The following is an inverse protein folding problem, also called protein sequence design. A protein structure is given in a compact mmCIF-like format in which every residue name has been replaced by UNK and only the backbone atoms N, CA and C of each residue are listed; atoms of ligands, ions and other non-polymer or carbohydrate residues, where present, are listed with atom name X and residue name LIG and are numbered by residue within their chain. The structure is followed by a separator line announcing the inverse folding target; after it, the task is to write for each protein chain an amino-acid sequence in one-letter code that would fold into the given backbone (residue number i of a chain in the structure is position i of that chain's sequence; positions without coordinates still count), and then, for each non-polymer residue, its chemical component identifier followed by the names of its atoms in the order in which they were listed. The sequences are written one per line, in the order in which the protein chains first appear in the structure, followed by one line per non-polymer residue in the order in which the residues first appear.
data_IF_880524995118
#
_entry.id   IF_880524995118
#
_cell.length_a   1.000
_cell.length_b   1.000
_cell.length_c   1.000
_cell.angle_alpha   90.00
_cell.angle_beta   90.00
_cell.angle_gamma   90.00
#
_symmetry.space_group_name_H-M   'P 1'
#
loop_
_entity.id
_entity.type
_entity.pdbx_description
1 polymer ?
#
# COMPACT_ATOMS: atom_id res chain seq x y z
N UNK A 1 12.13 26.59 -31.84
CA UNK A 1 11.91 26.12 -30.59
C UNK A 1 11.20 25.73 -30.06
N UNK A 2 10.39 24.43 -30.15
CA UNK A 2 9.14 24.05 -30.01
C UNK A 2 9.08 23.40 -28.68
N UNK A 3 8.28 24.26 -27.81
CA UNK A 3 8.03 24.06 -26.45
C UNK A 3 7.09 23.14 -26.45
N UNK A 4 7.15 22.05 -26.23
CA UNK A 4 6.41 20.47 -25.82
C UNK A 4 5.09 20.97 -24.64
N UNK A 5 4.06 21.07 -25.50
CA UNK A 5 2.93 21.43 -24.20
C UNK A 5 2.70 20.03 -23.54
N UNK A 6 2.67 20.39 -21.88
CA UNK A 6 2.22 19.84 -21.05
C UNK A 6 0.74 19.11 -21.80
N UNK A 7 0.98 17.50 -21.95
CA UNK A 7 -0.45 16.37 -22.11
C UNK A 7 -1.51 16.39 -20.71
N UNK A 8 -2.50 17.03 -21.47
CA UNK A 8 -3.37 17.43 -20.49
C UNK A 8 -3.98 16.06 -19.58
N UNK A 9 -3.74 16.26 -18.93
CA UNK A 9 -4.69 15.50 -17.40
C UNK A 9 -4.89 13.79 -17.24
N UNK A 10 -4.10 13.40 -16.96
CA UNK A 10 -3.60 12.54 -15.88
C UNK A 10 -4.76 12.75 -14.99
N UNK A 11 -6.18 12.39 -15.00
CA UNK A 11 -7.22 12.88 -13.54
C UNK A 11 -6.82 11.47 -12.22
N UNK A 12 -6.52 11.71 -11.40
CA UNK A 12 -6.71 11.22 -10.20
C UNK A 12 -5.46 10.98 -9.73
N UNK A 13 -5.22 9.51 -8.60
CA UNK A 13 -3.72 9.72 -8.55
C UNK A 13 -2.39 9.25 -8.77
N UNK A 14 -2.75 9.07 -10.24
CA UNK A 14 -1.46 9.32 -10.72
C UNK A 14 -0.66 10.64 -11.20
N UNK A 15 -1.66 11.59 -11.39
CA UNK A 15 -1.51 12.80 -11.11
C UNK A 15 -0.53 13.57 -9.89
N UNK A 16 -1.02 12.81 -8.97
CA UNK A 16 -0.66 13.23 -7.59
C UNK A 16 0.50 12.61 -7.53
N UNK A 17 0.59 11.32 -7.78
CA UNK A 17 1.94 10.78 -7.74
C UNK A 17 2.78 11.65 -8.30
N UNK A 18 2.79 12.07 -9.57
CA UNK A 18 3.77 13.12 -10.41
C UNK A 18 3.82 14.06 -9.58
N UNK A 19 3.21 15.04 -9.41
CA UNK A 19 3.29 15.82 -8.46
C UNK A 19 4.71 16.13 -7.12
N UNK A 20 3.75 14.81 -6.44
CA UNK A 20 4.78 14.42 -5.55
C UNK A 20 6.61 14.18 -5.53
N UNK A 21 6.73 13.02 -6.63
CA UNK A 21 7.59 12.76 -7.37
C UNK A 21 8.26 14.47 -7.77
N UNK A 22 7.82 15.14 -8.80
CA UNK A 22 8.73 16.31 -9.10
C UNK A 22 8.56 17.16 -8.04
N UNK A 23 8.37 17.31 -6.65
CA UNK A 23 8.99 17.99 -5.57
C UNK A 23 9.53 17.41 -4.97
N UNK A 24 10.22 16.21 -5.40
CA UNK A 24 11.31 15.83 -3.97
C UNK A 24 10.92 14.75 -2.82
N UNK A 25 9.58 14.20 -3.14
CA UNK A 25 8.98 14.00 -2.12
C UNK A 25 8.42 12.40 -2.43
N UNK A 26 7.78 11.81 -0.98
CA UNK A 26 7.89 9.98 -1.76
C UNK A 26 6.53 9.94 -1.37
N UNK A 27 5.92 9.14 -2.24
CA UNK A 27 3.81 8.63 -2.04
C UNK A 27 4.01 7.57 -1.70
N UNK A 28 2.75 7.00 -0.70
CA UNK A 28 2.23 5.99 -0.39
C UNK A 28 0.67 6.01 -0.91
N UNK A 29 0.42 5.07 -2.09
CA UNK A 29 -1.17 5.77 -2.41
C UNK A 29 -1.99 4.13 -2.66
N UNK A 30 -3.01 4.27 -1.70
CA UNK A 30 -4.11 2.91 -2.11
C UNK A 30 -4.18 2.53 -3.30
N UNK A 31 -4.01 1.20 -3.58
CA UNK A 31 -5.03 0.74 -5.35
C UNK A 31 -6.40 0.42 -4.75
N UNK A 32 -7.18 1.47 -5.62
CA UNK A 32 -8.39 1.33 -5.01
C UNK A 32 -9.44 0.99 -6.11
N UNK A 33 -10.78 0.27 -6.64
CA UNK A 33 -11.47 -0.75 -7.20
C UNK A 33 -11.51 0.18 -8.76
N UNK A 34 -10.91 1.80 -8.42
CA UNK A 34 -11.27 2.28 -9.69
C UNK A 34 -10.06 2.32 -10.58
N UNK A 35 -9.03 1.62 -10.38
CA UNK A 35 -7.63 0.85 -10.23
C UNK A 35 -7.72 -0.48 -11.22
N UNK A 36 -8.44 -0.83 -11.83
CA UNK A 36 -8.84 -2.05 -11.46
C UNK A 36 -7.63 -3.27 -12.50
N UNK A 37 -6.56 -2.67 -12.96
CA UNK A 37 -5.27 -3.51 -13.93
C UNK A 37 -4.50 -2.87 -12.56
N UNK A 38 -4.33 -1.82 -12.11
CA UNK A 38 -2.88 -1.88 -11.06
C UNK A 38 -3.68 -2.64 -9.60
N UNK A 39 -4.54 -2.79 -9.44
CA UNK A 39 -5.36 -3.68 -8.34
C UNK A 39 -5.34 -5.09 -8.82
N UNK A 40 -5.54 -5.59 -9.78
CA UNK A 40 -4.83 -6.88 -10.35
C UNK A 40 -3.31 -7.26 -10.31
N UNK A 41 -2.96 -6.64 -10.89
CA UNK A 41 -1.44 -7.00 -10.90
C UNK A 41 -0.69 -6.68 -9.69
N UNK A 42 -1.08 -5.75 -8.70
CA UNK A 42 -0.64 -6.25 -7.22
C UNK A 42 -1.23 -7.49 -6.50
N UNK A 43 -2.53 -7.68 -7.16
CA UNK A 43 -2.87 -9.27 -6.17
C UNK A 43 -2.35 -9.94 -6.69
N UNK A 44 -1.82 -10.43 -8.14
CA UNK A 44 -1.25 -11.44 -9.33
C UNK A 44 0.10 -11.60 -8.47
N UNK A 45 0.98 -10.51 -7.75
CA UNK A 45 2.28 -10.72 -7.63
C UNK A 45 2.30 -10.98 -5.85
N UNK A 46 1.17 -11.04 -5.28
CA UNK A 46 0.72 -11.43 -3.83
C UNK A 46 0.23 -13.07 -3.80
N UNK A 47 0.13 -13.55 -5.03
CA UNK A 47 -0.68 -14.80 -5.11
C UNK A 47 -0.07 -15.66 -4.42
N UNK A 48 1.70 -15.53 -4.92
CA UNK A 48 2.68 -16.41 -4.34
C UNK A 48 3.59 -15.94 -2.89
N UNK A 49 3.63 -14.95 -2.59
CA UNK A 49 4.06 -14.17 -1.87
C UNK A 49 3.06 -14.25 -0.34
N UNK A 50 1.88 -14.60 -1.13
CA UNK A 50 0.92 -15.11 0.41
C UNK A 50 1.56 -16.20 1.24
N UNK A 51 2.41 -16.93 1.02
CA UNK A 51 2.24 -18.41 1.19
C UNK A 51 4.13 -17.71 1.92
N UNK A 52 4.33 -16.99 1.73
CA UNK A 52 6.03 -16.20 2.67
C UNK A 52 5.44 -15.56 3.63
N UNK A 53 6.30 -16.05 4.45
CA UNK A 53 5.64 -15.12 6.19
C UNK A 53 5.89 -13.61 5.84
N UNK A 54 4.99 -12.77 6.60
CA UNK A 54 4.61 -11.37 6.81
C UNK A 54 6.15 -11.13 6.93
N UNK A 55 6.60 -9.61 6.62
CA UNK A 55 7.54 -9.02 6.91
C UNK A 55 7.57 -8.25 7.92
N UNK A 56 6.02 -7.96 8.52
CA UNK A 56 5.53 -7.39 10.32
C UNK A 56 4.56 -8.13 10.24
N UNK A 57 4.37 -8.07 11.69
CA UNK A 57 3.24 -8.65 12.04
C UNK A 57 3.11 -8.12 13.69
N UNK A 58 1.73 -7.82 13.78
CA UNK A 58 1.32 -7.12 14.70
C UNK A 58 0.25 -7.68 15.51
N UNK A 59 0.53 -7.79 16.79
CA UNK A 59 -1.17 -8.55 17.42
C UNK A 59 -1.82 -7.53 18.91
N UNK A 60 -2.40 -6.71 18.79
CA UNK A 60 -3.19 -6.21 19.95
C UNK A 60 -4.37 -7.00 20.25
N UNK A 61 -4.61 -7.15 21.96
CA UNK A 61 -5.55 -7.68 22.49
C UNK A 61 -6.44 -6.78 23.81
N UNK A 62 -7.31 -6.50 23.49
CA UNK A 62 -7.97 -5.41 24.00
C UNK A 62 -9.75 -6.21 24.40
N UNK A 63 -9.89 -6.04 25.58
CA UNK A 63 -11.66 -6.32 26.08
C UNK A 63 -12.00 -7.29 25.29
N UNK A 64 -11.83 -8.51 24.99
CA UNK A 64 -12.19 -9.42 24.39
C UNK A 64 -11.92 -9.54 23.04
N UNK A 65 -11.33 -8.61 22.67
CA UNK A 65 -11.03 -8.53 20.65
C UNK A 65 -9.93 -8.69 20.55
N UNK A 66 -9.23 -9.22 19.73
CA UNK A 66 -7.86 -9.90 18.91
C UNK A 66 -7.76 -8.96 17.75
N UNK A 67 -6.67 -7.82 17.64
CA UNK A 67 -6.61 -7.58 16.17
C UNK A 67 -5.06 -7.78 15.51
N UNK A 68 -5.27 -9.02 14.64
CA UNK A 68 -3.45 -8.92 14.14
C UNK A 68 -3.72 -7.93 12.78
N UNK A 69 -2.49 -8.02 13.01
CA UNK A 69 -1.76 -6.81 11.28
C UNK A 69 -0.90 -7.44 10.66
N UNK A 70 -0.34 -7.69 9.55
CA UNK A 70 -0.01 -8.60 8.84
C UNK A 70 0.53 -7.83 7.71
N UNK A 71 1.70 -7.50 7.55
CA UNK A 71 2.04 -6.48 6.52
C UNK A 71 3.07 -7.48 5.55
N UNK A 72 3.01 -7.35 4.01
CA UNK A 72 4.18 -7.89 3.21
C UNK A 72 4.63 -6.17 2.44
N UNK A 73 5.56 -6.50 1.53
CA UNK A 73 6.08 -6.00 0.83
C UNK A 73 7.28 -6.82 -0.22
N UNK A 74 6.64 -6.40 -1.97
CA UNK A 74 7.67 -6.76 -2.90
C UNK A 74 7.90 -5.66 -3.45
N UNK A 75 9.02 -5.45 -4.70
CA UNK A 75 9.15 -4.75 -5.65
C UNK A 75 7.99 -4.64 -6.41
N UNK A 76 8.58 -3.33 -7.06
CA UNK A 76 7.23 -3.04 -7.96
C UNK A 76 7.91 -3.02 -9.18
N UNK A 77 8.98 -3.37 -9.44
CA UNK A 77 9.80 -3.80 -10.82
C UNK A 77 9.10 -5.05 -11.56
N UNK A 78 8.96 -4.85 -13.07
CA UNK A 78 7.88 -5.30 -13.66
C UNK A 78 6.32 -5.80 -13.30
N UNK A 79 6.23 -5.21 -12.28
CA UNK A 79 4.71 -5.03 -12.01
C UNK A 79 3.69 -3.75 -12.18
N UNK A 80 4.36 -2.84 -11.73
CA UNK A 80 3.68 -1.34 -12.12
C UNK A 80 4.33 -1.05 -13.03
N UNK A 81 3.77 0.49 -14.08
CA UNK A 81 4.27 0.51 -14.87
C UNK A 81 4.62 2.15 -14.62
N UNK A 82 5.95 1.97 -14.74
CA UNK A 82 6.98 3.14 -13.96
C UNK A 82 6.17 4.52 -15.35
N UNK A 83 5.91 4.74 -16.36
CA UNK A 83 5.14 5.60 -17.31
C UNK A 83 3.77 6.04 -16.42
N UNK A 84 3.17 4.88 -15.88
CA UNK A 84 1.97 5.78 -15.12
C UNK A 84 2.39 6.05 -13.72
N UNK A 85 3.21 5.24 -13.05
CA UNK A 85 3.34 5.82 -11.98
C UNK A 85 4.91 6.19 -11.69
N UNK A 86 5.48 7.09 -11.82
CA UNK A 86 7.03 7.43 -11.63
C UNK A 86 7.30 7.49 -10.41
N UNK A 87 8.64 6.57 -10.38
CA UNK A 87 9.28 6.60 -9.41
C UNK A 87 9.08 5.52 -8.60
N UNK A 88 7.65 4.54 -8.88
CA UNK A 88 7.25 3.41 -7.82
C UNK A 88 8.55 2.69 -7.46
N UNK A 89 8.59 2.04 -6.62
CA UNK A 89 9.72 1.39 -6.12
C UNK A 89 9.12 0.18 -5.68
N UNK A 90 8.02 -0.16 -4.55
CA UNK A 90 7.81 -1.05 -4.06
C UNK A 90 5.79 -0.79 -4.09
N UNK A 91 5.38 -2.29 -3.92
CA UNK A 91 3.86 -2.59 -3.69
C UNK A 91 3.87 -3.55 -2.54
N UNK A 92 2.41 -3.16 -1.85
CA UNK A 92 2.33 -3.55 -0.32
C UNK A 92 1.08 -4.33 -0.24
N UNK A 93 0.86 -4.82 0.66
CA UNK A 93 -0.22 -5.42 0.77
C UNK A 93 -0.31 -5.56 2.46
N UNK A 94 -1.91 -5.32 3.05
CA UNK A 94 -2.37 -5.53 4.38
C UNK A 94 -3.14 -6.33 4.33
N UNK A 95 -2.92 -6.99 5.17
CA UNK A 95 -3.83 -8.22 5.97
C UNK A 95 -4.62 -7.51 7.47
N UNK A 96 -5.72 -6.99 7.48
CA UNK A 96 -6.31 -6.54 9.00
C UNK A 96 -7.64 -8.53 9.16
N UNK A 97 -6.96 -9.27 10.10
CA UNK A 97 -7.91 -10.06 10.77
C UNK A 97 -7.96 -9.27 12.39
N UNK A 98 -9.35 -9.36 12.36
CA UNK A 98 -10.14 -9.35 13.95
C UNK A 98 -10.53 -10.89 14.18
N UNK A 99 -10.40 -10.58 15.54
CA UNK A 99 -11.30 -12.15 16.26
C UNK A 99 -12.16 -11.13 17.47
N UNK A 100 -13.42 -10.91 17.81
CA UNK A 100 -14.06 -10.39 18.39
C UNK A 100 -14.65 -11.99 19.17
N UNK A 101 -14.55 -11.53 20.94
CA UNK A 101 -15.01 -13.02 21.32
C UNK A 101 -14.72 -14.18 21.31
N UNK A 102 -13.48 -14.54 20.90
CA UNK A 102 -13.07 -15.81 19.91
C UNK A 102 -13.77 -16.23 18.33
N UNK A 103 -14.70 -15.43 18.21
CA UNK A 103 -14.76 -15.32 16.46
C UNK A 103 -13.93 -14.66 15.49
N UNK A 104 -13.58 -15.16 14.54
CA UNK A 104 -12.80 -14.24 13.15
C UNK A 104 -14.18 -13.90 12.44
N UNK A 105 -13.52 -12.16 12.49
CA UNK A 105 -14.28 -11.31 11.11
C UNK A 105 -13.97 -11.56 9.77
N UNK A 106 -14.68 -10.90 8.87
CA UNK A 106 -13.88 -11.42 7.45
C UNK A 106 -12.71 -10.09 7.55
N UNK A 107 -11.16 -11.34 7.08
CA UNK A 107 -10.13 -10.20 6.76
C UNK A 107 -10.63 -9.42 5.98
N UNK A 108 -9.73 -7.60 6.47
CA UNK A 108 -9.51 -6.93 5.67
C UNK A 108 -8.31 -6.50 5.16
N UNK A 109 -8.22 -6.70 3.62
CA UNK A 109 -7.57 -6.65 2.64
C UNK A 109 -7.15 -5.28 1.95
N UNK A 110 -5.84 -4.51 2.33
CA UNK A 110 -5.57 -3.29 1.38
C UNK A 110 -4.36 -3.59 0.55
N UNK A 111 -4.10 -2.73 -0.61
CA UNK A 111 -3.23 -2.81 -0.85
C UNK A 111 -2.58 -1.39 -1.75
N UNK A 112 -1.06 -1.20 -1.61
CA UNK A 112 -0.51 -0.10 -1.98
C UNK A 112 0.72 -0.01 -2.67
N UNK A 113 1.12 1.18 -3.18
CA UNK A 113 2.16 1.51 -4.15
C UNK A 113 2.99 2.76 -3.26
N UNK A 114 4.58 2.67 -3.52
CA UNK A 114 5.06 3.74 -3.11
C UNK A 114 6.38 3.90 -4.32
N UNK A 115 6.50 5.43 -3.71
CA UNK A 115 7.94 5.11 -4.32
C UNK A 115 8.93 5.02 -3.74
N UNK A 116 8.98 4.55 -2.36
CA UNK A 116 10.30 4.27 -1.65
C UNK A 116 10.35 3.00 -1.42
N UNK A 117 11.89 2.54 -1.10
CA UNK A 117 12.09 1.48 -0.82
C UNK A 117 12.33 1.37 0.47
N UNK A 118 11.72 0.67 1.16
CA UNK A 118 11.23 0.79 2.67
C UNK A 118 12.02 -0.41 2.98
N UNK A 119 12.96 -0.15 4.08
CA UNK A 119 13.55 -1.22 4.77
C UNK A 119 12.26 -2.02 6.26
N UNK A 120 12.50 -3.31 6.49
CA UNK A 120 11.87 -3.83 7.50
C UNK A 120 11.64 -2.93 8.85
N UNK A 121 12.43 -1.78 8.98
CA UNK A 121 11.94 -0.89 10.14
C UNK A 121 10.70 -0.08 9.81
N UNK A 122 11.24 0.81 8.59
CA UNK A 122 10.73 1.63 8.17
C UNK A 122 9.41 0.67 7.77
N UNK A 123 8.71 -0.08 7.46
CA UNK A 123 7.84 -1.18 7.23
C UNK A 123 6.90 -1.05 8.53
N UNK A 124 7.46 -1.31 9.67
CA UNK A 124 6.89 -1.38 11.28
C UNK A 124 6.25 -0.12 11.36
N UNK A 125 7.16 1.10 11.07
CA UNK A 125 7.09 2.79 11.57
C UNK A 125 5.41 3.03 10.66
N UNK A 126 6.34 3.30 9.91
CA UNK A 126 4.71 3.15 8.40
C UNK A 126 3.79 2.11 8.76
N UNK A 127 3.30 1.22 8.97
CA UNK A 127 2.93 0.75 9.61
C UNK A 127 1.43 1.33 10.76
N UNK A 128 2.42 1.81 11.92
CA UNK A 128 2.43 2.17 13.06
C UNK A 128 1.47 3.73 12.38
N UNK A 129 2.43 4.26 11.74
CA UNK A 129 1.69 5.78 11.45
C UNK A 129 0.33 5.10 10.80
N UNK A 130 0.37 4.47 9.94
CA UNK A 130 -1.29 4.34 9.01
C UNK A 130 -1.86 4.29 10.03
N UNK A 131 -2.06 3.22 11.27
CA UNK A 131 -2.93 3.63 12.09
C UNK A 131 -3.32 4.67 12.96
N UNK A 132 -2.45 5.70 12.61
CA UNK A 132 -2.49 6.81 13.76
C UNK A 132 -3.28 7.86 12.48
N UNK A 133 -3.56 7.60 11.30
CA UNK A 133 -4.29 8.41 10.57
C UNK A 133 -5.67 7.65 10.53
N UNK A 134 -5.59 6.61 10.12
CA UNK A 134 -7.45 5.58 10.08
C UNK A 134 -8.13 5.73 11.58
N UNK A 135 -7.38 5.78 12.80
CA UNK A 135 -7.96 5.41 14.41
C UNK A 135 -7.60 6.75 15.26
N UNK A 136 -8.74 7.98 14.56
CA UNK A 136 -8.73 9.00 15.94
C UNK A 136 -9.18 8.14 16.42
N UNK A 137 -9.07 7.54 18.07
CA UNK A 137 -9.89 6.89 19.12
C UNK A 137 -10.96 8.21 18.68
N UNK A 138 -11.91 7.38 18.71
CA UNK A 138 -13.38 7.51 19.76
C UNK A 138 -13.80 6.86 20.33
#
# INVERSE_FOLDING_TARGET
MCRSRPRHGRAGQTAIAELIVARGSDYLLAAKGNQPTLLRLIKDAFVDLAAAQPRHEDVEKSHGRTLGQFAWVASAEDIVDPAQWPGCRTIRRFLTQRIDGGQFAEPELRYYISSRELSADALASAARAHRGIENPLH
#
